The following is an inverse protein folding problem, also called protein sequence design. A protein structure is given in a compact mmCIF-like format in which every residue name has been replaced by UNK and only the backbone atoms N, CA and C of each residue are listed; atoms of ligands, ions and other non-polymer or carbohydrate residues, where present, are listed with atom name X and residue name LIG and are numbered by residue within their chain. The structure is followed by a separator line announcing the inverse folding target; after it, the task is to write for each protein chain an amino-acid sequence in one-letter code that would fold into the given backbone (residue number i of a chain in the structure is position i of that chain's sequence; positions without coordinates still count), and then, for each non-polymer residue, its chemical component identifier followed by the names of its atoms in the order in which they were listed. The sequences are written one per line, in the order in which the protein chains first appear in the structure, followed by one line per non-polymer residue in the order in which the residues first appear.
data_IF_990532087708
#
_entry.id   IF_990532087708
#
_cell.length_a   1.000
_cell.length_b   1.000
_cell.length_c   1.000
_cell.angle_alpha   90.00
_cell.angle_beta   90.00
_cell.angle_gamma   90.00
#
_symmetry.space_group_name_H-M   'P 1'
#
loop_
_entity.id
_entity.type
_entity.pdbx_description
1 polymer ?
#
# COMPACT_ATOMS: atom_id res chain seq x y z
N UNK A 1 -24.12 -15.92 -7.11
CA UNK A 1 -23.49 -15.28 -6.41
C UNK A 1 -22.49 -13.98 -7.46
N UNK A 2 -22.45 -12.92 -7.67
CA UNK A 2 -22.27 -11.72 -8.43
C UNK A 2 -20.73 -11.98 -7.91
N UNK A 3 -19.62 -11.22 -8.88
CA UNK A 3 -18.60 -11.10 -8.14
C UNK A 3 -18.58 -9.81 -7.77
N UNK A 4 -17.77 -9.64 -6.47
CA UNK A 4 -17.52 -8.62 -5.90
C UNK A 4 -16.18 -7.40 -7.11
N UNK A 5 -15.88 -6.36 -6.95
CA UNK A 5 -15.44 -5.33 -7.53
C UNK A 5 -14.07 -5.95 -7.44
N UNK A 6 -13.16 -6.30 -6.74
CA UNK A 6 -11.70 -6.67 -6.78
C UNK A 6 -11.75 -7.95 -7.46
N UNK A 7 -12.71 -8.64 -7.93
CA UNK A 7 -12.80 -9.99 -8.42
C UNK A 7 -12.88 -9.76 -10.38
N UNK A 8 -13.51 -8.84 -10.59
CA UNK A 8 -13.29 -7.81 -11.54
C UNK A 8 -12.14 -7.79 -12.73
N UNK A 9 -10.65 -7.55 -11.56
CA UNK A 9 -10.03 -6.98 -12.33
C UNK A 9 -8.93 -8.22 -12.87
N UNK A 10 -8.69 -8.00 -14.39
CA UNK A 10 -7.70 -8.91 -14.56
C UNK A 10 -6.54 -8.79 -14.48
N UNK A 11 -6.04 -9.62 -13.35
CA UNK A 11 -4.95 -9.92 -12.34
C UNK A 11 -3.48 -10.52 -13.42
N UNK A 12 -4.18 -10.99 -14.81
CA UNK A 12 -3.17 -11.19 -15.42
C UNK A 12 -2.14 -10.62 -16.29
N UNK A 13 -2.87 -9.11 -16.56
CA UNK A 13 -2.35 -8.16 -17.03
C UNK A 13 -2.49 -7.14 -16.23
N UNK A 14 -2.63 -6.98 -14.70
CA UNK A 14 -2.51 -6.23 -13.68
C UNK A 14 -0.79 -5.93 -13.35
N UNK A 15 -0.29 -4.74 -13.46
CA UNK A 15 1.37 -4.41 -13.04
C UNK A 15 1.25 -3.80 -11.74
N UNK A 16 2.43 -3.88 -11.51
CA UNK A 16 2.71 -3.28 -10.21
C UNK A 16 2.47 -1.73 -10.29
N UNK A 17 1.74 -0.71 -9.78
CA UNK A 17 1.11 0.53 -9.88
C UNK A 17 0.87 1.16 -8.40
N UNK A 18 -0.33 2.24 -8.71
CA UNK A 18 -1.40 2.47 -7.75
C UNK A 18 -2.14 2.86 -8.70
N UNK A 19 -3.47 2.24 -8.19
CA UNK A 19 -4.74 2.34 -8.67
C UNK A 19 -5.91 2.83 -7.62
N UNK A 20 -7.10 3.58 -8.48
CA UNK A 20 -7.88 3.60 -7.34
C UNK A 20 -8.46 2.28 -7.51
N UNK A 21 -8.96 1.50 -6.77
CA UNK A 21 -9.72 0.59 -6.77
C UNK A 21 -11.37 0.51 -6.33
N UNK A 22 -11.65 1.24 -6.18
CA UNK A 22 -13.14 1.47 -6.07
C UNK A 22 -13.37 3.09 -5.18
N UNK A 23 -14.44 3.74 -5.57
CA UNK A 23 -15.47 5.07 -4.71
C UNK A 23 -16.45 4.48 -3.89
N UNK A 24 -16.17 4.83 -2.73
CA UNK A 24 -17.40 4.52 -1.52
C UNK A 24 -17.98 6.07 -1.25
N UNK A 25 -19.74 5.99 -2.05
CA UNK A 25 -20.31 7.09 -1.41
C UNK A 25 -21.00 7.12 0.19
N UNK A 26 -20.43 7.68 1.27
CA UNK A 26 -20.95 7.11 2.69
C UNK A 26 -21.46 8.74 2.90
N UNK A 27 -23.00 8.53 2.78
CA UNK A 27 -23.74 10.06 2.74
C UNK A 27 -23.43 11.56 2.02
N UNK A 28 -22.60 11.74 2.50
CA UNK A 28 -22.59 13.14 1.46
C UNK A 28 -20.46 12.92 1.38
N UNK A 29 -20.23 12.12 2.10
CA UNK A 29 -18.42 11.96 2.20
C UNK A 29 -18.55 10.72 0.94
N UNK A 30 -16.82 11.07 0.36
CA UNK A 30 -16.59 9.63 -0.72
C UNK A 30 -14.97 9.25 0.72
N UNK A 31 -15.28 7.95 0.19
CA UNK A 31 -13.77 7.11 0.52
C UNK A 31 -13.56 6.61 -0.82
N UNK A 32 -11.74 6.82 -0.91
CA UNK A 32 -11.07 6.31 -2.19
C UNK A 32 -10.23 5.14 -1.49
N UNK A 33 -10.68 4.04 -2.28
CA UNK A 33 -9.34 2.77 -1.56
C UNK A 33 -8.43 2.62 -2.65
N UNK A 34 -6.96 2.74 -2.61
CA UNK A 34 -5.67 2.45 -3.56
C UNK A 34 -5.56 1.09 -3.37
N UNK A 35 -5.83 0.29 -4.54
CA UNK A 35 -4.81 -0.27 -4.35
C UNK A 35 -2.80 -0.03 -4.76
N UNK A 36 -1.78 -0.26 -3.73
CA UNK A 36 -0.64 0.07 -3.85
C UNK A 36 -0.17 -1.65 -4.04
N UNK A 37 -0.18 -1.85 -5.89
CA UNK A 37 0.58 -3.34 -5.88
C UNK A 37 1.79 -2.78 -6.40
N UNK A 38 2.32 -4.01 -5.36
CA UNK A 38 3.92 -3.96 -5.28
C UNK A 38 4.57 -5.13 -6.07
N UNK A 39 3.96 -5.96 -6.19
CA UNK A 39 4.68 -7.10 -7.31
C UNK A 39 3.52 -7.37 -8.33
N UNK A 40 3.75 -8.22 -9.32
CA UNK A 40 3.09 -8.70 -10.49
C UNK A 40 2.65 -9.87 -10.27
N UNK A 41 0.83 -10.01 -9.72
CA UNK A 41 0.74 -10.82 -9.21
C UNK A 41 0.41 -12.16 -10.47
N UNK A 42 0.66 -12.90 -9.33
CA UNK A 42 1.25 -14.98 -10.42
C UNK A 42 2.61 -15.00 -11.23
N UNK A 43 3.04 -13.61 -11.43
CA UNK A 43 4.19 -13.67 -12.15
C UNK A 43 5.45 -13.72 -11.48
N UNK A 44 5.36 -13.08 -10.12
CA UNK A 44 6.50 -13.19 -9.22
C UNK A 44 6.35 -13.71 -7.96
N UNK A 45 7.49 -14.17 -7.09
CA UNK A 45 7.32 -14.32 -5.68
C UNK A 45 6.46 -13.08 -4.88
N UNK A 46 5.14 -13.31 -3.85
CA UNK A 46 4.71 -13.10 -3.38
C UNK A 46 5.49 -12.72 -1.87
N UNK A 47 5.80 -11.27 -1.31
CA UNK A 47 6.10 -11.39 -0.23
C UNK A 47 5.69 -11.89 1.02
N UNK A 48 6.79 -12.39 2.25
CA UNK A 48 6.50 -12.72 3.13
C UNK A 48 5.49 -11.92 4.28
N UNK A 49 4.99 -13.18 5.13
CA UNK A 49 4.66 -12.24 6.72
C UNK A 49 5.38 -11.16 7.03
N UNK A 50 6.25 -11.31 7.51
CA UNK A 50 7.10 -10.41 8.47
C UNK A 50 7.89 -9.38 7.51
N UNK A 51 8.02 -9.61 6.17
CA UNK A 51 8.32 -7.59 5.84
C UNK A 51 6.87 -7.45 5.47
N UNK A 52 5.52 -7.89 4.98
CA UNK A 52 4.13 -6.97 4.51
C UNK A 52 4.16 -6.74 6.05
N UNK A 53 4.12 -7.03 7.12
CA UNK A 53 3.68 -6.76 8.05
C UNK A 53 4.46 -5.58 9.10
N UNK A 54 5.85 -6.11 8.56
CA UNK A 54 6.82 -4.07 8.87
C UNK A 54 6.58 -3.44 8.08
N UNK A 55 6.04 -3.40 6.64
CA UNK A 55 5.49 -2.52 5.88
C UNK A 55 4.48 -1.66 6.44
N UNK A 56 3.03 -2.72 6.77
CA UNK A 56 1.92 -2.14 7.09
C UNK A 56 2.55 -0.54 8.25
N UNK A 57 3.53 -1.59 9.44
CA UNK A 57 3.29 -0.87 10.82
C UNK A 57 4.30 0.75 10.14
N UNK A 58 5.14 0.57 9.54
CA UNK A 58 6.00 1.86 9.23
C UNK A 58 5.11 2.48 8.04
N UNK A 59 4.58 2.08 7.41
CA UNK A 59 3.50 2.90 6.53
C UNK A 59 2.04 3.77 7.22
N UNK A 60 1.98 2.99 8.28
CA UNK A 60 0.50 3.15 9.08
C UNK A 60 1.53 4.51 10.26
N UNK A 61 2.29 4.02 10.20
CA UNK A 61 3.32 5.34 11.48
C UNK A 61 3.81 6.46 10.49
N UNK A 62 3.63 6.37 9.47
CA UNK A 62 4.28 7.79 8.82
C UNK A 62 2.67 8.58 7.90
N UNK A 63 1.91 7.51 8.01
CA UNK A 63 1.10 8.36 6.97
C UNK A 63 0.24 9.17 8.34
N UNK A 64 0.18 8.57 9.38
CA UNK A 64 -0.74 9.34 10.90
C UNK A 64 0.15 10.18 11.14
N UNK A 65 1.10 10.39 10.99
CA UNK A 65 2.29 11.35 11.45
C UNK A 65 1.98 12.65 10.38
N UNK A 66 1.83 12.60 9.11
CA UNK A 66 2.25 13.37 8.16
C UNK A 66 0.69 14.63 8.42
N UNK A 67 1.48 15.60 8.91
CA UNK A 67 0.00 16.38 9.16
C UNK A 67 -0.73 16.78 8.21
N UNK A 68 -0.32 16.78 6.83
CA UNK A 68 -1.02 17.07 5.51
C UNK A 68 -2.55 16.10 5.47
N UNK A 69 -2.46 14.44 6.08
CA UNK A 69 -3.18 13.80 5.40
C UNK A 69 -3.46 12.78 6.48
N UNK A 70 -2.78 13.03 7.83
CA UNK A 70 -3.39 11.82 8.76
C UNK A 70 -4.79 12.09 9.37
N UNK A 71 -5.51 12.95 9.14
CA UNK A 71 -6.48 13.21 9.67
C UNK A 71 -7.84 12.78 8.57
N UNK A 72 -7.12 12.24 7.34
CA UNK A 72 -7.94 11.80 6.31
C UNK A 72 -7.55 10.43 6.10
N UNK A 73 -6.38 9.74 6.73
CA UNK A 73 -6.21 8.40 6.87
C UNK A 73 -6.87 7.47 7.53
N UNK A 74 -8.09 6.54 6.61
CA UNK A 74 -9.40 5.56 7.16
C UNK A 74 -8.52 4.32 7.92
N UNK A 75 -7.37 4.08 6.17
CA UNK A 75 -6.56 2.96 6.55
C UNK A 75 -5.86 2.33 5.85
N UNK A 76 -4.60 1.55 6.21
CA UNK A 76 -3.48 0.76 5.36
C UNK A 76 -3.10 -0.05 5.89
N UNK A 77 -3.00 -1.37 5.14
CA UNK A 77 -2.57 -2.84 5.29
C UNK A 77 -2.88 -3.59 4.55
N UNK A 78 -2.25 -5.13 4.68
CA UNK A 78 -1.79 -5.52 3.81
C UNK A 78 -2.88 -6.22 2.53
N UNK A 79 -3.03 -6.72 1.62
CA UNK A 79 -3.86 -7.84 0.97
C UNK A 79 -3.74 -9.02 1.14
N UNK A 80 -4.23 -9.87 1.45
CA UNK A 80 -4.30 -11.13 1.45
C UNK A 80 -3.62 -12.25 0.91
N UNK A 81 -3.57 -11.97 -0.08
CA UNK A 81 -2.68 -12.04 -1.35
C UNK A 81 -1.07 -12.03 -1.55
N UNK A 82 -1.16 -11.27 -0.41
CA UNK A 82 0.82 -10.37 -0.48
C UNK A 82 0.77 -9.77 -1.38
N UNK A 83 0.36 -9.33 -2.08
CA UNK A 83 1.05 -8.41 -3.94
C UNK A 83 1.16 -7.26 -3.28
N UNK A 84 0.87 -6.02 -2.23
CA UNK A 84 0.70 -5.17 -2.08
C UNK A 84 -0.35 -4.76 -0.69
N UNK A 85 -1.12 -3.77 -1.01
CA UNK A 85 -1.36 -2.88 0.31
C UNK A 85 -2.71 -2.15 -0.13
N UNK A 86 -3.55 -1.93 0.70
CA UNK A 86 -4.93 -0.94 0.60
C UNK A 86 -4.49 0.62 1.53
N UNK A 87 -4.92 1.39 0.60
CA UNK A 87 -4.72 2.81 1.60
C UNK A 87 -6.11 3.12 0.85
N UNK A 88 -6.77 3.89 2.56
CA UNK A 88 -7.63 4.13 2.51
C UNK A 88 -7.90 5.56 3.11
N UNK A 89 -8.42 6.56 1.78
CA UNK A 89 -8.81 7.93 2.46
C UNK A 89 -9.95 8.61 2.10
N UNK A 90 -10.59 9.15 3.25
CA UNK A 90 -11.42 10.20 2.97
C UNK A 90 -11.34 11.07 2.11
N UNK A 91 -11.91 11.27 1.39
CA UNK A 91 -12.30 12.13 0.09
C UNK A 91 -12.40 11.63 -1.06
N UNK A 92 -12.49 12.36 -2.57
CA UNK A 92 -12.65 11.84 -3.83
C UNK A 92 -11.06 12.14 -4.54
N UNK A 93 -9.96 11.15 -4.78
CA UNK A 93 -8.64 11.22 -5.26
C UNK A 93 -8.95 10.30 -6.68
N UNK A 94 -7.72 10.78 -7.51
CA UNK A 94 -6.97 9.93 -8.58
C UNK A 94 -6.06 9.31 -8.27
N UNK A 95 -5.80 8.78 -9.01
CA UNK A 95 -4.46 7.71 -8.24
C UNK A 95 -3.22 8.65 -8.45
N UNK A 96 -3.08 9.49 -9.28
CA UNK A 96 -2.10 10.73 -9.57
C UNK A 96 -1.82 11.54 -8.53
N UNK A 97 -2.85 11.29 -7.65
CA UNK A 97 -2.86 13.03 -6.56
C UNK A 97 -2.07 12.05 -5.61
N UNK A 98 -1.91 10.87 -5.09
CA UNK A 98 -1.53 10.12 -3.94
C UNK A 98 0.28 10.00 -4.61
N UNK A 99 0.77 10.02 -5.74
CA UNK A 99 1.87 9.53 -5.81
C UNK A 99 3.05 9.90 -5.70
N UNK A 100 3.03 11.47 -5.22
CA UNK A 100 4.11 11.89 -4.28
C UNK A 100 3.88 11.46 -2.76
N UNK A 101 2.95 11.34 -2.15
CA UNK A 101 2.55 10.75 -0.65
C UNK A 101 3.01 9.22 -0.48
N UNK A 102 2.98 8.41 -1.63
CA UNK A 102 3.28 6.68 -1.89
C UNK A 102 4.72 6.72 -1.71
N UNK A 103 5.07 7.85 -2.65
CA UNK A 103 6.38 7.78 -3.02
C UNK A 103 7.34 7.99 -1.56
N UNK A 104 6.90 9.33 -1.15
CA UNK A 104 7.46 9.70 0.11
C UNK A 104 7.56 8.67 1.51
N UNK A 105 6.48 7.84 1.35
CA UNK A 105 6.24 6.75 2.59
C UNK A 105 6.99 5.95 1.95
N UNK A 106 7.30 5.37 0.72
CA UNK A 106 8.43 3.96 0.49
C UNK A 106 10.14 4.64 0.79
N UNK A 107 9.97 5.80 0.61
CA UNK A 107 11.44 6.40 0.96
C UNK A 107 11.84 6.30 2.13
N UNK A 108 10.23 6.43 3.06
CA UNK A 108 10.92 6.53 4.91
C UNK A 108 11.07 4.88 5.21
N UNK A 109 10.29 4.32 4.34
CA UNK A 109 10.01 2.49 4.70
C UNK A 109 11.79 2.35 4.64
N UNK A 110 12.05 2.59 2.84
CA UNK A 110 13.54 2.41 2.74
C UNK A 110 14.61 2.76 3.33
N UNK A 111 14.59 3.99 4.15
CA UNK A 111 15.84 4.75 4.80
C UNK A 111 15.18 4.07 6.32
N UNK A 112 14.54 3.50 6.66
CA UNK A 112 14.06 3.37 8.34
C UNK A 112 15.24 2.78 8.81
N UNK A 113 15.42 2.89 9.94
CA UNK A 113 16.39 1.96 10.73
C UNK A 113 15.96 2.14 12.26
N UNK A 114 16.29 1.30 13.01
CA UNK A 114 16.21 0.77 14.39
C UNK A 114 14.80 -0.44 14.85
N UNK A 115 13.71 0.04 16.11
CA UNK A 115 13.14 -0.94 16.09
C UNK A 115 11.71 -0.25 15.66
N UNK A 116 10.94 -1.63 14.76
CA UNK A 116 9.59 -0.83 14.19
C UNK A 116 8.92 -0.64 15.44
N UNK A 117 7.93 0.96 14.92
CA UNK A 117 6.92 1.10 15.57
C UNK A 117 5.71 0.41 16.04
N UNK A 118 5.71 -0.24 17.68
CA UNK A 118 4.11 -0.54 17.68
C UNK A 118 4.58 -1.87 17.68
N UNK A 119 6.04 -2.81 17.69
CA UNK A 119 6.84 -3.98 17.50
C UNK A 119 6.77 -4.65 19.02
N UNK A 120 5.91 -4.56 19.73
CA UNK A 120 6.05 -5.06 21.03
C UNK A 120 4.76 -5.92 21.74
N UNK A 121 5.14 -6.95 22.78
CA UNK A 121 4.15 -7.79 22.89
C UNK A 121 2.98 -7.32 23.96
N UNK A 122 3.10 -5.63 24.17
CA UNK A 122 2.04 -4.69 24.29
C UNK A 122 0.88 -4.41 23.30
N UNK A 123 1.64 -3.86 22.38
CA UNK A 123 0.90 -2.72 21.05
C UNK A 123 0.67 -3.74 19.77
N UNK A 124 1.21 -4.90 19.50
CA UNK A 124 1.20 -5.70 18.74
C UNK A 124 0.43 -7.55 18.83
N UNK A 125 -0.28 -7.94 18.30
CA UNK A 125 -0.34 -9.16 18.31
C UNK A 125 0.49 -10.70 18.26
N UNK A 126 1.36 -9.63 17.15
CA UNK A 126 2.75 -11.21 16.88
C UNK A 126 3.53 -9.81 16.51
N UNK A 127 4.28 -9.40 17.87
CA UNK A 127 5.06 -8.51 17.43
C UNK A 127 7.14 -9.25 17.27
N UNK A 128 7.10 -10.53 17.20
CA UNK A 128 8.04 -11.24 16.65
C UNK A 128 7.96 -10.81 15.44
N UNK A 129 7.07 -11.15 14.56
CA UNK A 129 6.87 -11.62 13.02
C UNK A 129 7.23 -9.92 11.91
N UNK A 130 8.25 -9.78 12.11
CA UNK A 130 9.22 -8.42 11.97
C UNK A 130 10.38 -8.93 10.80
N UNK A 131 10.13 -8.42 9.72
CA UNK A 131 11.97 -8.19 8.89
C UNK A 131 11.78 -6.77 8.43
N UNK A 132 12.56 -6.26 9.33
CA UNK A 132 12.65 -4.67 8.63
C UNK A 132 13.90 -4.93 7.52
N UNK A 133 14.82 -5.66 7.30
CA UNK A 133 15.69 -5.35 6.37
C UNK A 133 15.41 -5.82 5.17
N UNK A 134 14.18 -6.40 5.03
CA UNK A 134 13.23 -7.26 3.61
C UNK A 134 12.08 -5.96 3.32
N UNK A 135 11.73 -5.58 4.25
CA UNK A 135 10.81 -4.05 4.33
C UNK A 135 11.65 -3.05 3.18
N UNK A 136 12.65 -2.71 4.09
CA UNK A 136 13.87 -1.68 3.43
C UNK A 136 13.76 -2.55 1.94
N UNK A 137 14.18 -3.49 1.69
CA UNK A 137 14.36 -4.11 0.18
C UNK A 137 13.45 -3.52 -0.71
N UNK A 138 12.10 -4.22 0.03
CA UNK A 138 11.07 -4.38 -0.83
C UNK A 138 10.46 -2.87 -1.17
N UNK A 139 10.75 -1.90 -0.05
CA UNK A 139 10.46 -0.32 -1.03
C UNK A 139 11.01 0.24 -1.74
N UNK A 140 12.47 -0.23 -1.54
CA UNK A 140 13.64 0.21 -2.48
C UNK A 140 12.96 0.25 -3.98
N UNK A 141 12.98 -1.41 -4.28
CA UNK A 141 12.54 -2.27 -5.27
C UNK A 141 11.27 -1.73 -5.94
N UNK A 142 9.91 -1.29 -4.82
CA UNK A 142 9.06 -0.79 -5.56
C UNK A 142 9.30 0.80 -6.06
N UNK A 143 9.93 1.17 -5.29
CA UNK A 143 10.48 2.95 -5.97
C UNK A 143 11.38 2.58 -7.22
N UNK A 144 12.46 2.07 -6.93
CA UNK A 144 13.17 1.82 -8.16
C UNK A 144 12.25 1.45 -9.77
N UNK A 145 11.85 0.46 -9.25
CA UNK A 145 11.03 -0.29 -10.56
C UNK A 145 9.79 0.82 -10.87
N UNK A 146 8.99 1.10 -10.32
CA UNK A 146 7.39 1.40 -10.06
C UNK A 146 7.36 2.73 -10.01
N UNK A 147 7.49 3.63 -8.75
CA UNK A 147 7.16 5.03 -8.35
C UNK A 147 8.13 6.03 -8.66
N UNK A 148 9.31 5.61 -8.90
CA UNK A 148 10.36 6.56 -10.11
C UNK A 148 9.66 6.68 -11.45
N UNK A 149 9.38 7.53 -11.95
CA UNK A 149 8.72 8.10 -13.06
C UNK A 149 7.81 7.47 -13.21
N UNK A 150 6.83 7.10 -12.80
CA UNK A 150 5.47 6.03 -13.02
C UNK A 150 4.60 6.79 -14.00
N UNK A 151 3.95 6.06 -14.82
CA UNK A 151 3.01 6.63 -16.14
C UNK A 151 1.93 6.19 -16.04
N UNK A 152 0.81 6.54 -16.75
CA UNK A 152 -0.68 6.19 -16.71
C UNK A 152 -0.49 4.31 -16.62
N UNK A 153 0.17 3.85 -17.25
CA UNK A 153 0.08 2.50 -17.16
C UNK A 153 0.02 1.58 -16.17
N UNK A 154 0.21 2.56 -15.13
CA UNK A 154 0.82 1.78 -13.49
C UNK A 154 -0.39 2.92 -12.62
N UNK A 155 -0.89 3.83 -13.16
CA UNK A 155 -2.43 4.54 -12.49
C UNK A 155 -3.56 3.98 -12.63
N UNK A 156 -3.82 3.34 -14.07
CA UNK A 156 -4.94 2.80 -14.64
C UNK A 156 -4.66 1.40 -14.36
N UNK A 157 -6.11 0.89 -13.97
CA UNK A 157 -5.87 -0.92 -14.20
C UNK A 157 -6.20 -0.74 -15.82
N UNK A 158 -5.69 -2.40 -15.86
CA UNK A 158 -5.78 -2.99 -17.12
C UNK A 158 -7.53 -3.21 -17.65
N UNK A 159 -7.90 -3.03 -18.46
CA UNK A 159 -8.68 -3.14 -19.42
C UNK A 159 -9.01 -4.65 -20.20
#
# INVERSE_FOLDING_TARGET
MEKIASFTIDHIKLQPGIYVSRRDQIGQEVVTTFDLRMTSPNEEPVMNTAEVHTIEHLGATYLRNKEEIRDKVIYFGPMGCRTGFYLLLAGDYASKDIVALVTEMFEFIRDYRGEVPGASPKDCGNYLDMNLGMANYLADRYLEKTLYGIDDAHLIYPQ
#
